data_IF_407936914933
#
_entry.id   IF_407936914933
#
_cell.length_a   1.000
_cell.length_b   1.000
_cell.length_c   1.000
_cell.angle_alpha   90.00
_cell.angle_beta   90.00
_cell.angle_gamma   90.00
#
_symmetry.space_group_name_H-M   'P 1'
#
loop_
_entity.id
_entity.type
_entity.pdbx_description
1 polymer ?
#
# COMPACT_ATOMS: atom_id res chain seq x y z
N UNK A 1 4.71 -10.79 18.92
CA UNK A 1 4.22 -11.28 17.63
C UNK A 1 4.41 -10.30 16.44
N UNK A 2 4.71 -10.80 15.42
CA UNK A 2 4.53 -9.80 14.16
C UNK A 2 2.83 -9.85 13.91
N UNK A 3 2.38 -8.26 13.52
CA UNK A 3 1.16 -8.21 13.41
C UNK A 3 0.34 -9.00 12.74
N UNK A 4 0.87 -9.87 11.49
CA UNK A 4 0.24 -10.52 11.08
C UNK A 4 -0.01 -11.70 11.88
N UNK A 5 1.26 -12.28 12.76
CA UNK A 5 0.82 -13.69 13.65
C UNK A 5 -0.55 -13.22 14.58
N UNK A 6 -0.39 -12.25 15.33
CA UNK A 6 -1.63 -11.48 16.18
C UNK A 6 -2.54 -11.46 15.46
N UNK A 7 -2.80 -11.15 14.11
CA UNK A 7 -4.15 -11.15 13.23
C UNK A 7 -4.85 -13.01 12.80
N UNK A 8 -3.70 -13.15 12.82
CA UNK A 8 -3.83 -14.70 12.28
C UNK A 8 -4.96 -15.29 13.56
N UNK A 9 -3.59 -15.33 14.93
CA UNK A 9 -4.31 -15.94 16.39
C UNK A 9 -5.86 -15.10 16.85
N UNK A 10 -5.71 -13.96 16.12
CA UNK A 10 -6.95 -13.22 16.34
C UNK A 10 -8.70 -13.78 15.44
N UNK A 11 -7.99 -14.15 13.98
CA UNK A 11 -8.86 -14.51 12.96
C UNK A 11 -9.45 -16.12 13.69
N UNK A 12 -8.42 -17.54 14.24
CA UNK A 12 -8.92 -18.51 14.52
C UNK A 12 -9.50 -18.33 16.01
N UNK A 13 -8.82 -17.43 16.73
CA UNK A 13 -10.11 -16.67 18.21
C UNK A 13 -11.56 -16.41 17.53
N UNK A 14 -11.49 -15.99 16.95
CA UNK A 14 -12.95 -15.24 16.72
C UNK A 14 -13.57 -16.49 15.31
N UNK A 15 -13.26 -17.58 15.29
CA UNK A 15 -14.05 -18.70 14.39
C UNK A 15 -14.33 -19.44 15.42
N UNK A 16 -13.44 -20.05 16.30
CA UNK A 16 -13.48 -20.79 17.75
C UNK A 16 -14.84 -19.81 18.34
N UNK A 17 -14.96 -19.06 18.98
CA UNK A 17 -15.89 -17.80 19.84
C UNK A 17 -16.97 -18.12 18.54
N UNK A 18 -16.86 -17.37 17.44
CA UNK A 18 -18.50 -17.89 16.31
C UNK A 18 -19.22 -19.80 16.18
N UNK A 19 -17.99 -20.41 16.39
CA UNK A 19 -18.63 -21.85 16.24
C UNK A 19 -19.28 -22.14 17.44
N UNK A 20 -18.68 -21.81 18.42
CA UNK A 20 -19.39 -22.44 19.65
C UNK A 20 -20.24 -21.70 20.26
N UNK A 21 -20.57 -20.05 19.97
CA UNK A 21 -21.88 -19.49 20.14
C UNK A 21 -22.60 -20.18 19.47
N UNK A 22 -22.81 -20.90 18.40
CA UNK A 22 -23.86 -21.46 17.23
C UNK A 22 -24.38 -20.74 16.24
N UNK A 23 -23.48 -19.04 16.23
CA UNK A 23 -23.95 -18.25 14.88
C UNK A 23 -23.45 -19.16 13.52
N UNK A 24 -22.66 -19.48 13.58
CA UNK A 24 -21.38 -20.16 12.19
C UNK A 24 -22.61 -21.35 11.52
N UNK A 25 -23.31 -20.44 10.71
CA UNK A 25 -23.79 -21.64 9.58
C UNK A 25 -22.80 -21.71 8.08
N UNK A 26 -23.56 -22.05 7.20
CA UNK A 26 -22.80 -23.09 6.10
C UNK A 26 -22.98 -21.50 5.35
N UNK A 27 -23.91 -20.82 5.35
CA UNK A 27 -24.49 -19.48 4.66
C UNK A 27 -23.46 -18.54 5.04
N UNK A 28 -23.17 -17.88 6.05
CA UNK A 28 -22.30 -17.16 6.88
C UNK A 28 -20.79 -17.17 6.67
N UNK A 29 -20.18 -18.44 6.74
CA UNK A 29 -19.17 -19.11 6.48
C UNK A 29 -18.83 -19.03 5.04
N UNK A 30 -19.75 -19.31 4.23
CA UNK A 30 -19.21 -18.67 2.65
C UNK A 30 -19.60 -17.48 2.35
N UNK A 31 -20.39 -16.49 2.75
CA UNK A 31 -20.38 -15.50 2.93
C UNK A 31 -18.89 -14.52 3.17
N UNK A 32 -18.36 -15.01 4.35
CA UNK A 32 -17.06 -13.88 5.07
C UNK A 32 -15.91 -14.90 4.08
N UNK A 33 -15.91 -15.93 3.57
CA UNK A 33 -14.99 -16.54 2.89
C UNK A 33 -14.91 -15.76 1.32
N UNK A 34 -16.04 -15.51 0.80
CA UNK A 34 -16.48 -14.74 -0.07
C UNK A 34 -16.11 -13.38 -0.14
N UNK A 35 -16.06 -12.61 1.14
CA UNK A 35 -15.36 -11.36 1.21
C UNK A 35 -14.04 -10.79 1.22
N UNK A 36 -13.85 -12.14 1.83
CA UNK A 36 -12.13 -11.98 2.27
C UNK A 36 -11.53 -12.41 0.87
N UNK A 37 -11.86 -13.68 0.11
CA UNK A 37 -11.56 -13.81 -0.93
C UNK A 37 -11.60 -12.49 -2.20
N UNK A 38 -12.40 -12.03 -2.02
CA UNK A 38 -12.81 -10.12 -3.24
C UNK A 38 -11.67 -9.80 -2.67
N UNK A 39 -11.39 -9.26 -1.68
CA UNK A 39 -10.53 -8.32 -1.09
C UNK A 39 -8.61 -8.90 -1.73
N UNK A 40 -8.82 -9.96 -0.98
CA UNK A 40 -7.62 -11.05 -1.52
C UNK A 40 -7.02 -10.62 -3.07
N UNK A 41 -8.25 -11.02 -3.62
CA UNK A 41 -8.10 -11.28 -5.51
C UNK A 41 -7.72 -9.83 -6.12
N UNK A 42 -8.36 -8.51 -5.26
CA UNK A 42 -8.14 -7.10 -5.95
C UNK A 42 -7.06 -6.97 -5.47
N UNK A 43 -6.10 -7.41 -4.27
CA UNK A 43 -4.98 -6.68 -3.71
C UNK A 43 -3.88 -7.89 -4.93
N UNK A 44 -4.43 -9.10 -5.31
CA UNK A 44 -3.40 -9.78 -5.65
C UNK A 44 -3.66 -9.28 -7.34
N UNK A 45 -4.31 -8.88 -8.02
CA UNK A 45 -4.73 -8.74 -9.27
C UNK A 45 -3.61 -7.45 -9.94
N UNK A 46 -3.89 -6.06 -8.60
CA UNK A 46 -3.01 -5.15 -8.70
C UNK A 46 -1.29 -5.16 -8.48
N UNK A 47 -1.26 -6.55 -8.02
CA UNK A 47 0.61 -7.05 -7.81
C UNK A 47 0.81 -7.61 -8.76
N UNK A 48 0.10 -8.37 -9.61
CA UNK A 48 0.38 -8.74 -11.03
C UNK A 48 0.29 -8.15 -11.93
N UNK A 49 -0.37 -6.92 -12.13
CA UNK A 49 -0.55 -5.94 -13.44
C UNK A 49 0.71 -4.76 -12.88
N UNK A 50 0.75 -4.59 -11.54
CA UNK A 50 2.24 -4.15 -11.30
C UNK A 50 3.38 -4.58 -11.66
N UNK A 51 3.66 -5.65 -11.11
CA UNK A 51 4.67 -6.84 -11.61
C UNK A 51 4.99 -6.78 -13.19
N UNK A 52 4.13 -6.73 -14.09
CA UNK A 52 4.28 -6.97 -15.35
C UNK A 52 4.48 -5.64 -15.82
N UNK A 53 3.98 -4.54 -15.08
CA UNK A 53 4.26 -2.81 -15.49
C UNK A 53 5.59 -2.49 -15.04
N UNK A 54 6.65 -2.72 -13.91
CA UNK A 54 7.74 -2.87 -13.67
C UNK A 54 8.60 -3.50 -14.31
N UNK A 55 8.08 -4.77 -14.74
CA UNK A 55 8.91 -5.32 -15.58
C UNK A 55 9.34 -4.42 -17.40
N UNK A 56 7.89 -4.18 -17.78
CA UNK A 56 7.97 -3.67 -19.07
C UNK A 56 8.46 -2.17 -18.71
N UNK A 57 8.54 -1.63 -18.30
CA UNK A 57 8.99 -0.61 -17.83
C UNK A 57 10.05 -0.47 -17.84
N UNK A 58 11.09 -1.29 -16.59
CA UNK A 58 12.31 -1.46 -17.40
C UNK A 58 13.17 -2.31 -18.38
N UNK A 59 12.41 -2.71 -18.98
CA UNK A 59 12.98 -3.11 -20.33
C UNK A 59 12.90 -2.56 -21.22
N UNK A 60 11.71 -1.08 -21.37
CA UNK A 60 12.17 0.01 -21.83
C UNK A 60 13.32 1.34 -21.59
N UNK A 61 13.81 0.49 -20.56
CA UNK A 61 14.56 1.60 -19.90
C UNK A 61 13.94 2.76 -19.20
N UNK A 62 12.83 2.75 -18.54
CA UNK A 62 12.42 3.50 -17.68
C UNK A 62 13.25 3.74 -16.69
N UNK A 63 14.03 3.00 -16.19
CA UNK A 63 14.91 3.33 -14.94
C UNK A 63 15.91 4.26 -15.43
N UNK A 64 16.60 4.24 -16.61
CA UNK A 64 17.63 5.11 -17.18
C UNK A 64 17.07 6.46 -17.20
N UNK A 65 15.20 6.08 -17.88
CA UNK A 65 14.91 7.80 -17.93
C UNK A 65 14.63 8.18 -16.15
N UNK A 66 13.83 7.63 -15.84
CA UNK A 66 13.64 8.52 -14.47
C UNK A 66 14.75 8.98 -13.53
N UNK A 67 16.57 8.15 -13.84
CA UNK A 67 17.70 8.24 -13.49
C UNK A 67 17.94 9.71 -13.96
N UNK A 68 17.61 10.18 -15.01
CA UNK A 68 17.98 11.45 -15.32
C UNK A 68 17.79 12.24 -15.38
N UNK A 69 15.97 12.03 -15.41
CA UNK A 69 15.25 13.05 -14.45
C UNK A 69 15.37 13.19 -13.03
N UNK A 70 16.08 12.21 -11.93
CA UNK A 70 16.47 13.13 -10.93
C UNK A 70 17.74 13.08 -11.09
N UNK A 71 18.89 13.23 -11.81
CA UNK A 71 20.21 13.66 -12.07
C UNK A 71 19.62 15.18 -12.13
N UNK A 72 18.74 15.40 -13.05
CA UNK A 72 18.66 16.77 -13.25
C UNK A 72 17.88 17.92 -11.81
N UNK A 73 17.90 17.19 -10.63
CA UNK A 73 17.30 17.75 -9.86
C UNK A 73 18.40 18.32 -9.04
N UNK A 74 18.60 19.58 -8.71
CA UNK A 74 19.17 20.25 -7.46
C UNK A 74 19.12 19.75 -5.68
N UNK A 75 20.50 19.45 -5.89
CA UNK A 75 20.43 18.61 -4.16
C UNK A 75 21.12 17.19 -3.79
N UNK A 76 21.01 16.42 -4.82
CA UNK A 76 21.57 15.65 -5.17
C UNK A 76 20.73 14.25 -4.37
N UNK A 77 21.05 13.37 -4.03
CA UNK A 77 20.40 12.07 -3.17
C UNK A 77 19.21 12.93 -2.12
N UNK A 78 19.70 13.77 -1.20
CA UNK A 78 18.74 13.99 -0.37
C UNK A 78 17.46 15.35 -1.42
N UNK A 79 17.64 15.89 -2.44
CA UNK A 79 16.72 16.27 -3.29
C UNK A 79 15.46 15.69 -3.61
N UNK A 80 16.14 14.63 -4.24
CA UNK A 80 15.50 13.20 -4.47
C UNK A 80 14.90 12.71 -3.71
N UNK A 81 15.16 12.20 -2.71
CA UNK A 81 14.55 11.64 -1.47
C UNK A 81 13.45 12.46 -1.38
N UNK A 82 13.83 14.34 -1.09
CA UNK A 82 12.77 14.86 -0.59
C UNK A 82 10.99 14.93 -1.69
N UNK A 83 11.74 15.03 -2.74
CA UNK A 83 10.75 15.23 -4.00
C UNK A 83 9.61 13.21 -4.16
N UNK A 84 10.76 12.70 -3.83
CA UNK A 84 10.08 11.14 -4.13
C UNK A 84 8.91 11.28 -2.61
N UNK A 85 9.38 12.12 -1.66
CA UNK A 85 8.57 11.99 -0.43
C UNK A 85 6.97 12.87 -0.92
N UNK A 86 7.32 13.97 -1.77
CA UNK A 86 6.34 14.43 -1.89
C UNK A 86 5.46 14.27 -2.73
N UNK A 87 5.93 13.74 -3.58
CA UNK A 87 4.81 12.51 -4.45
C UNK A 87 4.48 11.76 -4.09
N UNK A 88 4.87 11.10 -3.19
CA UNK A 88 4.38 9.52 -2.24
C UNK A 88 3.24 10.46 -1.59
N UNK A 89 3.44 11.53 -0.75
CA UNK A 89 2.35 12.04 -0.19
C UNK A 89 1.24 12.67 -0.61
N UNK A 90 1.53 13.28 -2.01
CA UNK A 90 0.59 13.75 -2.86
C UNK A 90 -0.27 12.15 -3.57
N UNK A 91 0.21 11.50 -3.98
CA UNK A 91 -0.11 10.26 -4.25
C UNK A 91 -1.18 9.47 -3.09
N UNK A 92 -0.94 9.35 -2.17
CA UNK A 92 -1.64 9.50 -0.64
C UNK A 92 -3.07 10.19 -0.53
N UNK A 93 -3.35 10.85 -0.91
CA UNK A 93 -4.53 11.51 -1.24
C UNK A 93 -5.85 10.89 -2.14
N UNK A 94 -4.97 10.37 -2.93
CA UNK A 94 -6.31 9.53 -3.80
C UNK A 94 -5.88 8.15 -3.94
N UNK A 95 -4.90 7.25 -3.84
CA UNK A 95 -4.38 6.11 -3.48
C UNK A 95 -4.57 5.26 -2.22
N UNK A 96 -5.34 4.28 -2.22
CA UNK A 96 -4.32 3.17 -0.74
C UNK A 96 -3.06 2.88 -0.95
N UNK A 97 -2.44 2.65 0.69
CA UNK A 97 -1.04 2.39 1.06
C UNK A 97 -0.29 0.90 0.24
N UNK A 98 -1.41 -0.17 0.16
CA UNK A 98 -1.60 -1.30 -0.42
C UNK A 98 -1.28 -0.63 -2.11
N UNK A 99 -1.65 -0.07 -2.72
CA UNK A 99 -1.61 0.41 -4.44
C UNK A 99 -0.48 1.26 -4.61
N UNK A 100 -0.26 2.33 -3.46
CA UNK A 100 1.04 2.69 -3.70
C UNK A 100 2.63 1.95 -3.65
N UNK A 101 2.47 0.92 -3.05
CA UNK A 101 3.44 -0.34 -2.33
C UNK A 101 3.47 -0.83 -3.19
N UNK A 102 2.63 -1.41 -3.94
CA UNK A 102 3.03 -2.13 -5.24
C UNK A 102 2.88 -1.66 -6.27
N UNK A 103 2.63 -0.26 -6.75
CA UNK A 103 3.02 0.67 -7.98
C UNK A 103 4.14 1.38 -7.75
N UNK A 104 4.63 2.35 -6.71
CA UNK A 104 5.48 3.51 -7.31
C UNK A 104 6.26 2.76 -6.18
N UNK A 105 6.31 2.42 -4.76
CA UNK A 105 7.77 1.23 -4.74
C UNK A 105 9.08 1.02 -5.64
N UNK A 106 8.04 0.06 -6.18
CA UNK A 106 9.03 -1.19 -6.90
C UNK A 106 9.69 -0.04 -7.82
N UNK A 107 8.99 0.70 -8.67
CA UNK A 107 9.77 1.81 -9.36
C UNK A 107 10.60 2.89 -8.97
N UNK A 108 10.30 3.50 -7.93
CA UNK A 108 11.38 4.50 -7.30
C UNK A 108 12.20 3.80 -6.47
N UNK A 109 12.23 2.77 -5.40
CA UNK A 109 12.94 1.85 -5.13
C UNK A 109 14.28 1.69 -5.05
N UNK A 110 14.39 1.41 -6.43
CA UNK A 110 15.81 0.75 -7.54
C UNK A 110 16.81 1.78 -7.76
N UNK A 111 16.11 2.97 -8.04
CA UNK A 111 16.82 4.41 -8.03
C UNK A 111 17.10 4.90 -6.97
N UNK A 112 17.02 4.83 -5.86
CA UNK A 112 17.32 5.52 -4.08
C UNK A 112 18.07 4.27 -3.99
N UNK A 113 18.14 3.18 -4.07
CA UNK A 113 19.02 2.70 -3.89
C UNK A 113 20.98 1.97 -4.11
N UNK A 114 20.46 2.90 -5.76
CA UNK A 114 21.44 3.12 -6.41
C UNK A 114 22.13 4.32 -6.13
N UNK A 115 21.78 5.59 -5.18
CA UNK A 115 22.01 6.77 -5.03
C UNK A 115 22.34 6.44 -3.76
N UNK A 116 22.29 5.65 -3.08
CA UNK A 116 22.66 4.88 -2.03
C UNK A 116 22.03 5.38 -0.51
N UNK A 117 20.70 5.62 -0.81
CA UNK A 117 19.69 5.65 0.36
C UNK A 117 19.51 4.33 0.92
N UNK A 118 19.56 3.93 2.21
CA UNK A 118 19.39 2.78 3.01
C UNK A 118 17.63 2.21 3.26
N UNK A 119 17.53 0.76 2.54
CA UNK A 119 15.89 0.65 2.44
C UNK A 119 15.30 0.56 3.52
N UNK A 120 16.22 0.23 5.05
CA UNK A 120 14.76 0.41 6.46
C UNK A 120 15.09 1.90 6.29
N UNK A 121 15.78 2.68 6.46
CA UNK A 121 15.49 4.25 6.46
C UNK A 121 14.21 4.71 5.58
N UNK A 122 14.56 4.21 4.48
CA UNK A 122 13.48 4.36 2.80
C UNK A 122 12.21 4.03 3.32
N UNK A 123 12.05 2.64 4.13
CA UNK A 123 10.63 1.76 4.33
C UNK A 123 10.32 2.78 5.40
N UNK A 124 11.01 3.32 6.17
CA UNK A 124 10.54 4.16 7.43
C UNK A 124 9.93 5.48 7.54
N UNK A 125 10.72 6.08 6.38
CA UNK A 125 10.09 7.07 6.19
C UNK A 125 8.81 6.84 4.88
N UNK A 126 8.48 6.00 4.17
CA UNK A 126 7.50 6.00 3.17
C UNK A 126 6.64 5.50 4.35
N UNK A 127 6.66 4.73 5.58
CA UNK A 127 5.72 4.16 6.46
C UNK A 127 5.15 5.69 7.07
N UNK A 128 5.56 6.77 7.25
CA UNK A 128 5.47 7.53 8.51
C UNK A 128 4.56 8.64 7.64
N UNK A 129 5.22 8.85 6.13
CA UNK A 129 4.86 9.20 5.55
C UNK A 129 3.32 9.31 4.65
N UNK A 130 3.23 7.98 4.57
CA UNK A 130 1.75 7.57 3.98
C UNK A 130 1.15 7.41 5.44
N UNK A 131 1.18 7.47 6.98
CA UNK A 131 -0.09 7.52 8.03
C UNK A 131 -0.02 8.78 7.47
N UNK A 132 0.67 10.05 7.56
CA UNK A 132 0.30 11.42 7.44
C UNK A 132 -0.45 11.80 6.47
N UNK A 133 -0.39 11.51 5.34
CA UNK A 133 -0.89 11.58 3.67
C UNK A 133 -2.46 10.79 4.24
N UNK A 134 -2.69 9.65 4.91
CA UNK A 134 -4.07 9.63 4.55
C UNK A 134 -4.75 10.11 6.18
N UNK A 135 -4.18 11.04 6.60
CA UNK A 135 -4.75 11.89 7.55
C UNK A 135 -4.75 13.46 7.03
N UNK A 136 -4.45 13.64 5.89
CA UNK A 136 -4.52 15.04 4.99
C UNK A 136 -4.67 14.91 3.88
N UNK A 137 -5.38 15.61 3.35
CA UNK A 137 -6.62 15.98 3.31
C UNK A 137 -7.66 14.66 2.87
N UNK A 138 -8.53 13.77 3.41
CA UNK A 138 -8.95 12.82 2.93
C UNK A 138 -10.08 12.64 2.25
N UNK A 139 -9.52 11.77 1.29
CA UNK A 139 -10.87 11.60 -0.12
C UNK A 139 -10.33 9.57 -0.05
N UNK A 140 -11.92 9.40 -0.03
CA UNK A 140 -12.00 8.12 -0.25
C UNK A 140 -12.91 7.23 1.09
N UNK A 141 -12.02 6.36 1.48
CA UNK A 141 -12.41 5.63 2.67
C UNK A 141 -13.09 6.03 4.05
N UNK A 142 -12.28 7.34 4.41
CA UNK A 142 -12.61 8.66 5.61
C UNK A 142 -14.43 8.89 5.42
N UNK A 143 -14.10 9.70 3.94
CA UNK A 143 -15.49 10.52 3.66
C UNK A 143 -16.80 9.52 3.51
N UNK A 144 -16.74 8.32 3.08
CA UNK A 144 -17.45 6.86 2.83
C UNK A 144 -17.65 6.81 4.10
N UNK A 145 -16.66 7.11 5.33
CA UNK A 145 -17.08 6.28 6.46
C UNK A 145 -17.89 7.40 7.10
N UNK A 146 -17.33 8.41 7.26
CA UNK A 146 -17.95 9.81 7.55
C UNK A 146 -19.79 9.63 6.90
N UNK A 147 -19.61 9.34 5.67
CA UNK A 147 -21.32 9.37 5.20
C UNK A 147 -21.92 7.92 5.81
N UNK A 148 -21.13 6.98 5.89
CA UNK A 148 -22.00 5.86 6.58
C UNK A 148 -22.65 6.07 8.07
N UNK A 149 -22.03 7.03 8.77
CA UNK A 149 -22.48 7.29 10.54
C UNK A 149 -22.84 8.44 10.39
N UNK A 150 -23.05 9.64 9.24
CA UNK A 150 -23.73 10.43 9.23
C UNK A 150 -25.41 10.45 9.38
N UNK A 151 -26.28 10.94 10.35
CA UNK A 151 -27.99 10.66 10.28
C UNK A 151 -28.11 11.74 9.00
N UNK A 152 -29.11 11.50 8.28
CA UNK A 152 -30.24 11.91 7.19
C UNK A 152 -30.33 13.11 7.50
#
# INVERSE_FOLDING_TARGET
>A
ATPTEAAAVGAIGALVIASLSGEMNKESFMKISRETLTTTVMIFTILICASIFSLVFRGFGGEEWIQHLFEGIPGGTFGVLIITMIMIFILGFFLDFIEITFIAIPIIAPILFRLGVDPVWLGVMIAINLQTSFLTPPFGFALFYMRSVTPK
#
